data_IF_599303104355
#
_entry.id   IF_599303104355
#
_cell.length_a   1.000
_cell.length_b   1.000
_cell.length_c   1.000
_cell.angle_alpha   90.00
_cell.angle_beta   90.00
_cell.angle_gamma   90.00
#
_symmetry.space_group_name_H-M   'P 1'
#
loop_
_entity.id
_entity.type
_entity.pdbx_description
1 polymer ?
#
# COMPACT_ATOMS: atom_id res chain seq x y z
N UNK A 1 11.59 -1.05 28.99
CA UNK A 1 9.99 -0.39 28.75
C UNK A 1 9.50 -0.35 30.07
N UNK A 2 9.09 0.98 29.87
CA UNK A 2 8.57 1.62 31.31
C UNK A 2 7.13 1.00 31.53
N UNK A 3 7.28 0.03 32.99
CA UNK A 3 5.87 -0.56 33.15
C UNK A 3 5.15 0.55 33.61
N UNK A 4 5.05 1.46 34.02
CA UNK A 4 4.46 2.91 34.61
C UNK A 4 3.19 3.58 33.74
N UNK A 5 3.77 3.63 31.97
CA UNK A 5 3.19 4.34 31.39
C UNK A 5 2.14 3.58 30.62
N UNK A 6 2.36 2.05 30.43
CA UNK A 6 1.27 0.87 30.45
C UNK A 6 0.48 1.01 31.33
N UNK A 7 0.43 0.90 32.70
CA UNK A 7 -0.56 1.02 33.85
C UNK A 7 -1.25 2.08 34.18
N UNK A 8 -0.82 3.37 33.81
CA UNK A 8 -1.44 4.59 33.63
C UNK A 8 -2.37 5.03 32.28
N UNK A 9 -1.70 3.84 31.25
CA UNK A 9 -2.84 4.07 29.94
C UNK A 9 -4.03 3.28 29.91
N UNK A 10 -3.89 1.85 30.98
CA UNK A 10 -5.15 0.80 31.05
C UNK A 10 -5.86 2.02 31.56
N UNK A 11 -5.60 2.98 32.67
CA UNK A 11 -6.11 3.29 33.83
C UNK A 11 -7.19 4.04 33.13
N UNK A 12 -6.58 4.97 31.88
CA UNK A 12 -7.45 6.37 31.20
C UNK A 12 -8.15 5.41 30.25
N UNK A 13 -7.91 3.88 29.96
CA UNK A 13 -8.62 3.47 28.88
C UNK A 13 -9.65 2.84 29.52
N UNK A 14 -10.29 2.88 30.55
CA UNK A 14 -11.00 1.79 31.23
C UNK A 14 -11.75 3.44 31.95
N UNK A 15 -11.77 4.38 31.63
CA UNK A 15 -12.16 5.86 32.25
C UNK A 15 -13.08 6.19 31.08
N UNK A 16 -12.35 6.53 29.82
CA UNK A 16 -12.64 6.63 28.35
C UNK A 16 -14.25 5.41 27.82
N UNK A 17 -14.68 4.46 28.37
CA UNK A 17 -15.11 3.34 28.05
C UNK A 17 -16.57 3.61 28.89
N UNK A 18 -16.58 4.16 30.09
CA UNK A 18 -17.75 3.85 31.08
C UNK A 18 -18.62 5.19 31.00
N UNK A 19 -17.86 6.41 30.64
CA UNK A 19 -18.94 7.40 30.64
C UNK A 19 -18.82 8.97 29.92
N UNK A 20 -19.24 9.76 29.65
CA UNK A 20 -18.53 11.20 29.07
C UNK A 20 -18.10 11.81 30.20
N UNK A 21 -16.41 11.71 29.79
CA UNK A 21 -15.91 12.64 30.44
C UNK A 21 -15.95 13.87 30.80
N UNK A 22 -15.51 14.45 32.09
CA UNK A 22 -15.88 15.86 32.06
C UNK A 22 -14.82 16.55 31.24
N UNK A 23 -15.15 17.95 31.10
CA UNK A 23 -14.02 18.49 30.61
C UNK A 23 -12.95 18.77 31.55
N UNK A 24 -12.83 18.61 32.72
CA UNK A 24 -11.75 18.78 33.36
C UNK A 24 -10.63 17.19 33.02
N UNK A 25 -11.52 16.30 32.96
CA UNK A 25 -10.80 14.80 33.10
C UNK A 25 -10.40 14.81 31.73
N UNK A 26 -11.01 15.55 30.57
CA UNK A 26 -10.40 15.77 29.15
C UNK A 26 -9.06 15.92 29.38
N UNK A 27 -9.03 16.90 30.05
CA UNK A 27 -8.04 17.96 30.11
C UNK A 27 -6.86 17.17 30.68
N UNK A 28 -6.78 16.47 31.44
CA UNK A 28 -6.29 16.03 32.60
C UNK A 28 -5.66 14.76 31.40
N UNK A 29 -6.41 13.98 30.46
CA UNK A 29 -5.90 12.82 30.04
C UNK A 29 -5.17 13.81 28.72
N UNK A 30 -5.28 14.66 28.10
CA UNK A 30 -4.31 15.49 27.01
C UNK A 30 -2.95 15.78 27.19
N UNK A 31 -3.30 16.04 28.98
CA UNK A 31 -2.29 16.70 29.68
C UNK A 31 -0.91 15.29 29.83
N UNK A 32 -1.54 14.23 30.67
CA UNK A 32 -0.77 12.67 30.21
C UNK A 32 -0.16 12.66 28.70
N UNK A 33 -1.70 12.71 28.26
CA UNK A 33 -0.61 12.18 26.70
C UNK A 33 0.40 12.95 26.10
N UNK A 34 -0.07 14.29 26.63
CA UNK A 34 0.95 14.96 26.22
C UNK A 34 2.46 15.03 26.71
N UNK A 35 2.61 14.66 27.97
CA UNK A 35 3.73 14.66 28.72
C UNK A 35 4.96 13.95 28.15
N UNK A 36 4.88 12.36 27.69
CA UNK A 36 5.91 11.93 27.51
C UNK A 36 5.35 11.44 25.87
N UNK A 37 6.29 10.62 24.95
CA UNK A 37 6.09 10.03 23.89
C UNK A 37 5.38 9.10 23.61
N UNK A 38 5.89 8.00 24.76
CA UNK A 38 5.57 6.68 25.57
C UNK A 38 4.25 6.31 25.67
N UNK A 39 3.49 7.43 26.42
CA UNK A 39 2.23 7.50 27.16
C UNK A 39 1.38 7.52 25.95
N UNK A 40 1.26 7.91 24.92
CA UNK A 40 0.34 8.13 23.26
C UNK A 40 0.70 6.52 22.89
N UNK A 41 2.10 6.28 23.02
CA UNK A 41 2.77 4.71 21.98
C UNK A 41 1.53 3.74 22.69
N UNK A 42 1.70 4.11 24.10
CA UNK A 42 0.94 2.85 25.18
C UNK A 42 -0.84 2.51 25.17
N UNK A 43 -1.02 3.65 24.91
CA UNK A 43 -2.56 3.92 24.99
C UNK A 43 -2.79 3.66 23.80
N UNK A 44 -1.96 3.70 22.54
CA UNK A 44 -2.75 3.34 21.06
C UNK A 44 -2.40 2.12 20.79
N UNK A 45 -2.01 1.40 21.41
CA UNK A 45 -1.78 -0.35 21.57
C UNK A 45 -2.96 -0.43 22.19
N UNK A 46 -3.15 -0.26 23.42
CA UNK A 46 -4.30 -0.46 23.91
C UNK A 46 -5.70 -0.65 23.07
N UNK A 47 -5.90 0.34 22.33
CA UNK A 47 -6.73 1.02 21.60
C UNK A 47 -7.17 0.17 20.60
N UNK A 48 -5.87 -0.41 19.79
CA UNK A 48 -5.65 -1.49 18.83
C UNK A 48 -6.35 -2.52 19.35
N UNK A 49 -5.81 -3.36 20.50
CA UNK A 49 -6.06 -4.35 20.54
C UNK A 49 -7.40 -4.28 21.21
N UNK A 50 -8.06 -3.36 21.82
CA UNK A 50 -9.55 -3.68 22.13
C UNK A 50 -10.64 -3.54 21.08
N UNK A 51 -9.84 -2.50 20.01
CA UNK A 51 -10.68 -2.60 18.74
C UNK A 51 -10.84 -3.88 17.78
N UNK A 52 -9.39 -4.70 17.83
CA UNK A 52 -9.17 -5.98 17.49
C UNK A 52 -10.29 -6.67 17.80
N UNK A 53 -10.61 -6.93 19.46
CA UNK A 53 -11.64 -7.95 20.14
C UNK A 53 -12.94 -7.39 19.53
N UNK A 54 -13.06 -6.62 19.38
CA UNK A 54 -14.94 -6.14 18.68
C UNK A 54 -14.84 -7.03 17.10
N UNK A 55 -13.72 -7.43 16.68
CA UNK A 55 -13.76 -8.40 15.36
C UNK A 55 -13.93 -9.61 15.91
N UNK A 56 -13.59 -10.15 16.77
CA UNK A 56 -14.51 -11.77 17.90
C UNK A 56 -16.07 -11.77 17.34
N UNK A 57 -16.31 -12.56 16.82
CA UNK A 57 -17.76 -13.17 16.93
C UNK A 57 -18.36 -13.21 18.48
N UNK A 58 -19.13 -12.46 18.56
CA UNK A 58 -19.86 -12.77 20.35
C UNK A 58 -19.58 -14.41 20.77
N UNK A 59 -20.31 -15.29 19.63
CA UNK A 59 -20.31 -16.83 20.20
C UNK A 59 -19.18 -17.35 20.54
N UNK A 60 -17.71 -16.26 20.04
CA UNK A 60 -16.27 -17.74 20.14
C UNK A 60 -16.14 -16.70 21.60
N UNK A 61 -16.32 -15.95 22.60
CA UNK A 61 -16.29 -14.97 23.43
C UNK A 61 -17.39 -15.99 24.62
N UNK A 62 -18.69 -15.83 24.12
CA UNK A 62 -19.31 -16.98 24.95
C UNK A 62 -19.36 -18.11 25.46
N UNK A 63 -18.19 -18.44 24.30
CA UNK A 63 -17.76 -20.39 24.49
C UNK A 63 -16.77 -20.11 25.38
N UNK A 64 -15.97 -19.09 25.30
CA UNK A 64 -14.76 -19.00 26.78
C UNK A 64 -15.22 -18.53 27.88
N UNK A 65 -16.59 -18.23 27.86
CA UNK A 65 -16.84 -17.82 29.09
C UNK A 65 -18.26 -19.00 29.78
N UNK A 66 -18.30 -19.89 29.33
CA UNK A 66 -19.36 -20.76 29.40
C UNK A 66 -18.40 -21.94 30.55
N UNK A 67 -18.38 -21.61 31.37
CA UNK A 67 -17.72 -22.25 33.02
C UNK A 67 -18.12 -23.71 32.93
N UNK A 68 -17.16 -24.49 32.98
CA UNK A 68 -17.99 -26.20 33.23
C UNK A 68 -18.35 -25.90 34.52
N UNK A 69 -19.94 -27.04 34.59
CA UNK A 69 -20.19 -26.94 35.51
C UNK A 69 -19.41 -27.82 36.36
N UNK A 70 -18.73 -27.31 38.54
CA UNK A 70 -18.64 -28.18 38.93
C UNK A 70 -19.06 -29.51 39.23
N UNK A 71 -18.70 -30.65 39.84
CA UNK A 71 -18.87 -31.40 40.97
C UNK A 71 -17.69 -32.95 40.90
N UNK A 72 -17.45 -33.61 41.71
CA UNK A 72 -17.11 -32.63 42.62
C UNK A 72 -15.30 -33.51 43.45
N UNK A 73 -14.89 -33.04 44.40
CA UNK A 73 -13.46 -32.90 44.72
C UNK A 73 -12.65 -34.15 44.91
N UNK A 74 -11.28 -35.09 44.65
CA UNK A 74 -10.83 -35.64 45.18
C UNK A 74 -9.22 -35.93 44.81
N UNK A 75 -8.04 -34.84 45.74
CA UNK A 75 -6.96 -35.26 46.18
C UNK A 75 -5.82 -35.30 45.05
N UNK A 76 -5.69 -34.54 44.64
CA UNK A 76 -3.58 -33.91 45.30
C UNK A 76 -2.55 -34.73 44.28
N UNK A 77 -3.02 -35.89 43.93
CA UNK A 77 -2.19 -36.46 42.43
C UNK A 77 -2.03 -35.45 41.00
N UNK A 78 -2.76 -34.77 41.07
CA UNK A 78 -2.86 -34.55 39.85
C UNK A 78 -2.22 -33.32 39.36
N UNK A 79 -1.10 -32.24 40.61
CA UNK A 79 -0.42 -31.43 40.42
C UNK A 79 1.12 -31.45 39.62
N UNK A 80 1.95 -32.76 39.48
CA UNK A 80 2.68 -33.07 38.53
C UNK A 80 2.48 -33.23 37.53
N UNK A 81 0.99 -33.95 36.76
CA UNK A 81 0.53 -34.28 35.96
C UNK A 81 0.36 -32.65 35.12
N UNK A 82 -0.10 -31.57 35.68
CA UNK A 82 -0.32 -30.65 34.66
C UNK A 82 0.89 -29.82 34.51
N UNK A 83 1.86 -29.76 35.59
CA UNK A 83 3.27 -29.19 34.96
C UNK A 83 3.82 -30.01 33.13
N UNK A 84 3.47 -31.02 33.15
CA UNK A 84 4.23 -31.91 32.53
C UNK A 84 3.24 -31.12 31.10
N UNK A 85 2.08 -30.79 31.14
CA UNK A 85 0.65 -30.39 30.70
C UNK A 85 1.25 -29.38 29.80
N UNK A 86 1.55 -27.96 30.82
CA UNK A 86 1.87 -26.94 30.41
C UNK A 86 2.99 -26.67 29.86
N UNK A 87 4.25 -27.84 29.99
CA UNK A 87 5.21 -28.01 29.15
C UNK A 87 5.37 -28.36 27.62
N UNK A 88 3.80 -29.47 27.76
CA UNK A 88 3.44 -30.32 26.58
C UNK A 88 2.94 -28.64 25.37
N UNK A 89 2.37 -28.12 25.96
CA UNK A 89 1.42 -26.88 25.44
C UNK A 89 2.27 -25.83 25.58
N UNK A 90 3.58 -25.39 26.11
CA UNK A 90 4.33 -24.35 25.84
C UNK A 90 5.46 -25.19 24.60
N UNK A 91 5.77 -25.83 24.81
CA UNK A 91 6.31 -26.90 23.46
C UNK A 91 5.43 -26.81 22.26
N UNK A 92 4.45 -27.24 22.81
CA UNK A 92 3.44 -27.53 21.26
C UNK A 92 3.12 -26.06 20.82
N UNK A 93 3.10 -24.92 21.19
CA UNK A 93 2.24 -23.71 20.75
C UNK A 93 4.33 -22.99 20.88
N UNK A 94 5.11 -23.56 20.95
CA UNK A 94 6.46 -23.09 20.53
C UNK A 94 6.48 -23.58 19.34
N UNK A 95 6.64 -24.80 19.16
CA UNK A 95 7.02 -25.62 18.22
C UNK A 95 6.15 -25.49 16.81
N UNK A 96 4.39 -25.28 16.92
CA UNK A 96 3.49 -25.24 15.91
C UNK A 96 3.98 -23.29 15.27
N UNK A 97 4.22 -22.30 16.51
CA UNK A 97 5.35 -21.05 16.37
C UNK A 97 6.21 -20.75 14.99
N UNK A 98 6.94 -22.33 14.93
CA UNK A 98 8.07 -22.43 14.58
C UNK A 98 8.40 -23.17 13.30
N UNK A 99 6.95 -23.54 12.53
CA UNK A 99 6.72 -24.84 11.67
C UNK A 99 6.19 -23.90 10.40
N UNK A 100 5.45 -22.81 10.36
CA UNK A 100 4.69 -22.05 9.16
C UNK A 100 6.47 -21.88 7.75
N UNK A 101 7.12 -22.79 7.72
CA UNK A 101 7.76 -22.86 6.43
C UNK A 101 7.02 -22.01 5.56
N UNK A 102 7.35 -20.71 5.20
CA UNK A 102 6.55 -19.78 4.04
C UNK A 102 6.84 -20.84 2.61
N UNK A 103 5.00 -21.23 2.30
CA UNK A 103 5.03 -22.02 1.34
C UNK A 103 5.12 -21.59 0.17
N UNK A 104 6.15 -21.93 -1.00
CA UNK A 104 6.00 -20.75 -2.03
C UNK A 104 4.34 -20.64 -2.21
N UNK A 105 4.36 -19.72 -2.98
CA UNK A 105 3.47 -18.85 -3.47
C UNK A 105 3.68 -18.55 -5.13
N UNK A 106 2.01 -18.97 -6.15
CA UNK A 106 2.57 -18.05 -7.06
C UNK A 106 1.23 -17.77 -7.54
N UNK A 107 1.11 -16.96 -8.32
CA UNK A 107 -0.01 -16.46 -9.22
C UNK A 107 0.36 -15.41 -9.88
N UNK A 108 -0.56 -15.22 -10.85
CA UNK A 108 -1.07 -13.95 -12.19
C UNK A 108 -1.83 -12.92 -11.78
N UNK A 109 -1.78 -11.98 -11.89
CA UNK A 109 -3.34 -11.16 -11.78
C UNK A 109 -2.93 -9.95 -13.43
N UNK A 110 -3.66 -9.71 -13.86
CA UNK A 110 -4.31 -8.85 -14.74
C UNK A 110 -5.21 -8.25 -14.39
N UNK A 111 -5.12 -6.79 -15.57
CA UNK A 111 -6.16 -5.86 -15.25
C UNK A 111 -6.94 -5.32 -16.75
N UNK A 112 -8.06 -5.16 -17.12
CA UNK A 112 -8.49 -4.72 -18.18
C UNK A 112 -8.63 -3.09 -18.26
N UNK A 113 -8.88 -2.39 -19.30
CA UNK A 113 -8.77 -0.82 -19.52
C UNK A 113 -9.92 -0.73 -18.85
N UNK A 114 -9.04 0.47 -18.03
CA UNK A 114 -9.73 1.39 -16.81
C UNK A 114 -10.64 0.59 -15.64
N UNK A 115 -10.09 -0.62 -15.52
CA UNK A 115 -10.16 -1.42 -14.45
C UNK A 115 -8.80 -1.22 -13.04
N UNK A 116 -9.43 -0.64 -12.14
CA UNK A 116 -8.50 -1.39 -11.05
C UNK A 116 -8.85 -2.17 -9.86
N UNK A 117 -8.06 -2.55 -9.44
CA UNK A 117 -8.15 -4.12 -8.17
C UNK A 117 -7.12 -3.87 -7.34
N UNK A 118 -7.19 -4.52 -6.28
CA UNK A 118 -6.81 -4.78 -5.16
C UNK A 118 -6.31 -6.20 -5.17
N UNK A 119 -5.04 -6.24 -4.49
CA UNK A 119 -4.83 -7.92 -3.93
C UNK A 119 -4.39 -7.85 -2.73
N UNK A 120 -4.68 -8.76 -2.13
CA UNK A 120 -4.25 -8.99 -1.14
C UNK A 120 -2.93 -10.13 -0.93
N UNK A 121 -1.55 -9.95 -1.00
CA UNK A 121 -0.71 -11.48 -0.78
C UNK A 121 -0.34 -12.06 0.37
N UNK A 122 -0.45 -13.53 0.56
CA UNK A 122 0.11 -13.80 1.72
C UNK A 122 0.91 -13.50 2.70
N UNK A 123 1.74 -12.42 2.61
CA UNK A 123 2.16 -11.84 3.59
C UNK A 123 1.83 -10.91 4.12
N UNK A 124 0.44 -10.32 4.19
CA UNK A 124 0.11 -9.70 4.64
C UNK A 124 0.45 -8.04 3.75
N UNK A 125 1.01 -8.21 2.44
CA UNK A 125 1.12 -7.15 1.52
C UNK A 125 0.27 -6.94 0.48
N UNK A 126 -0.40 -5.62 0.34
CA UNK A 126 -1.43 -5.21 -0.64
C UNK A 126 -0.89 -4.92 -1.88
N UNK A 127 -1.12 -5.25 -3.01
CA UNK A 127 -1.03 -4.41 -4.60
C UNK A 127 -2.20 -3.82 -5.23
N UNK A 128 -1.86 -2.59 -4.99
CA UNK A 128 -3.22 -1.95 -6.21
C UNK A 128 -2.87 -2.10 -7.54
N UNK A 129 -3.52 -2.56 -8.34
CA UNK A 129 -3.27 -2.53 -9.44
C UNK A 129 -4.40 -1.65 -10.49
N UNK A 130 -3.54 -0.86 -11.56
CA UNK A 130 -3.93 0.47 -12.02
C UNK A 130 -4.35 -0.30 -13.68
N UNK A 131 -5.37 0.50 -14.89
CA UNK A 131 -5.57 0.03 -15.73
C UNK A 131 -4.46 -0.62 -16.52
N UNK A 132 -4.30 -1.92 -17.01
CA UNK A 132 -4.34 -2.77 -18.31
C UNK A 132 -2.44 -3.34 -17.75
N UNK A 133 -2.83 -3.95 -16.53
CA UNK A 133 -1.41 -3.90 -15.15
C UNK A 133 -1.42 -5.27 -15.67
N UNK A 134 -0.07 -5.95 -15.79
CA UNK A 134 0.04 -7.99 -15.76
C UNK A 134 1.13 -7.88 -14.74
N UNK A 135 1.15 -8.88 -14.07
CA UNK A 135 1.77 -8.73 -12.53
C UNK A 135 1.83 -10.12 -11.96
N UNK A 136 3.10 -11.19 -12.24
CA UNK A 136 3.72 -12.09 -11.58
C UNK A 136 3.80 -12.52 -10.34
N UNK A 137 3.41 -13.20 -9.02
CA UNK A 137 3.98 -13.16 -7.66
C UNK A 137 4.85 -14.12 -7.89
N UNK A 138 5.64 -14.15 -7.64
CA UNK A 138 6.69 -15.70 -6.66
C UNK A 138 7.40 -15.49 -5.47
N UNK A 139 6.43 -16.00 -4.15
CA UNK A 139 7.40 -16.34 -3.48
C UNK A 139 7.95 -17.29 -2.87
N UNK A 140 9.41 -17.35 -2.46
CA UNK A 140 10.46 -18.45 -2.18
C UNK A 140 10.86 -18.16 -0.64
N UNK A 141 11.56 -19.29 -0.22
CA UNK A 141 12.18 -19.02 1.34
C UNK A 141 12.32 -17.93 1.46
N UNK A 142 13.46 -17.29 0.92
CA UNK A 142 14.22 -16.46 1.47
C UNK A 142 13.90 -14.91 0.29
N UNK A 143 12.69 -15.14 -0.05
CA UNK A 143 12.66 -13.52 -1.14
C UNK A 143 10.99 -13.70 -1.71
N UNK A 144 10.83 -12.66 -1.57
CA UNK A 144 9.25 -11.85 -1.95
C UNK A 144 9.49 -11.61 -3.22
N UNK A 145 9.66 -11.93 -4.36
CA UNK A 145 9.52 -11.72 -5.43
C UNK A 145 7.99 -11.51 -6.79
N UNK A 146 7.96 -10.16 -6.97
CA UNK A 146 6.87 -9.54 -7.93
C UNK A 146 7.59 -9.14 -9.10
N UNK A 147 6.84 -9.87 -10.54
CA UNK A 147 7.50 -9.26 -11.39
C UNK A 147 6.23 -8.54 -12.57
N UNK A 148 6.76 -7.13 -12.80
CA UNK A 148 5.56 -6.21 -13.07
C UNK A 148 6.08 -6.10 -15.57
N UNK A 149 4.93 -7.19 -15.65
CA UNK A 149 5.24 -7.38 -16.95
C UNK A 149 5.12 -6.14 -18.14
N UNK A 150 3.54 -5.29 -17.35
CA UNK A 150 3.34 -4.48 -17.99
C UNK A 150 2.13 -3.41 -16.84
N UNK A 151 1.94 -2.41 -17.66
CA UNK A 151 1.13 -1.32 -15.98
C UNK A 151 1.70 -1.00 -15.07
N UNK A 152 0.90 -0.51 -14.32
CA UNK A 152 1.15 0.03 -13.18
C UNK A 152 0.77 -0.44 -11.82
N UNK A 153 1.51 -0.13 -10.72
CA UNK A 153 1.00 -1.20 -9.29
C UNK A 153 1.59 -0.13 -8.00
N UNK A 154 0.51 -0.13 -7.25
CA UNK A 154 1.30 0.59 -5.90
C UNK A 154 1.37 -0.59 -4.95
N UNK A 155 2.49 -0.83 -4.02
CA UNK A 155 2.45 -1.65 -3.46
C UNK A 155 2.70 -1.52 -1.81
N UNK A 156 1.92 -1.54 -0.87
CA UNK A 156 2.35 -1.44 0.29
C UNK A 156 2.50 -2.60 1.06
N UNK A 157 3.60 -2.59 1.45
CA UNK A 157 4.79 -3.85 1.65
C UNK A 157 4.49 -4.04 3.35
N UNK A 158 4.34 -5.36 3.38
CA UNK A 158 4.43 -5.81 5.26
C UNK A 158 5.71 -5.57 5.75
N UNK A 159 6.49 -4.91 6.84
CA UNK A 159 7.74 -4.96 6.84
C UNK A 159 8.40 -6.53 7.72
N UNK A 160 9.01 -6.73 6.77
CA UNK A 160 10.35 -8.20 6.93
C UNK A 160 11.26 -7.70 6.41
N UNK A 161 12.48 -7.90 7.72
CA UNK A 161 13.78 -7.92 6.77
C UNK A 161 14.33 -8.65 6.63
N UNK A 162 14.03 -10.24 7.18
CA UNK A 162 14.44 -11.24 6.62
C UNK A 162 13.72 -11.96 5.35
N UNK A 163 13.35 -11.53 4.68
CA UNK A 163 12.75 -11.50 3.36
C UNK A 163 12.66 -10.60 2.26
N UNK A 164 13.60 -9.73 1.90
CA UNK A 164 13.17 -8.79 0.84
C UNK A 164 12.50 -8.73 -0.14
N UNK A 165 11.47 -8.00 -0.34
CA UNK A 165 10.41 -7.62 -1.49
C UNK A 165 11.22 -7.26 -2.43
N UNK A 166 11.27 -7.82 -3.62
CA UNK A 166 11.91 -7.19 -4.94
C UNK A 166 10.62 -6.96 -5.88
N UNK A 167 10.56 -6.19 -6.69
CA UNK A 167 9.73 -5.99 -7.81
C UNK A 167 10.47 -6.07 -9.47
N UNK A 168 10.75 -6.98 -10.18
CA UNK A 168 11.00 -6.57 -11.47
C UNK A 168 10.16 -5.88 -12.64
N UNK A 169 10.76 -5.05 -13.17
CA UNK A 169 10.17 -4.11 -13.77
C UNK A 169 10.86 -3.81 -15.48
N UNK A 170 11.14 -4.48 -16.50
CA UNK A 170 11.99 -4.13 -17.36
C UNK A 170 13.64 -3.87 -17.42
N UNK A 171 13.83 -3.48 -17.46
CA UNK A 171 15.25 -3.57 -17.04
C UNK A 171 15.73 -2.97 -15.34
N UNK A 172 14.45 -3.05 -14.76
CA UNK A 172 14.72 -1.97 -13.28
C UNK A 172 14.44 -3.31 -12.49
N UNK A 173 15.10 -2.90 -10.97
CA UNK A 173 14.64 -3.66 -10.05
C UNK A 173 14.75 -3.28 -8.92
N UNK A 174 13.47 -3.43 -8.04
CA UNK A 174 12.96 -2.80 -6.77
C UNK A 174 13.08 -3.64 -5.61
N UNK A 175 13.79 -2.95 -4.49
CA UNK A 175 14.11 -3.75 -3.32
C UNK A 175 13.40 -3.05 -2.33
N UNK A 176 12.63 -3.38 -1.48
CA UNK A 176 12.01 -3.18 0.13
C UNK A 176 12.22 -4.18 1.05
N UNK A 177 11.51 -3.75 2.40
CA UNK A 177 11.91 -4.75 3.13
C UNK A 177 10.51 -4.08 3.86
N UNK A 178 9.72 -2.89 3.95
CA UNK A 178 8.52 -2.72 4.69
C UNK A 178 8.31 -0.93 4.06
N UNK A 179 7.70 -0.64 3.20
CA UNK A 179 7.65 0.89 2.39
C UNK A 179 6.04 0.64 1.39
N UNK A 180 5.75 1.58 1.26
CA UNK A 180 4.93 2.15 0.09
C UNK A 180 5.22 2.94 -0.78
N UNK A 181 5.11 2.28 -2.12
CA UNK A 181 5.63 2.49 -3.62
C UNK A 181 5.13 2.34 -4.39
N UNK A 182 4.84 3.06 -5.96
CA UNK A 182 4.58 2.91 -7.02
C UNK A 182 5.38 2.45 -8.00
N UNK A 183 5.71 1.32 -8.90
CA UNK A 183 6.23 0.92 -10.01
C UNK A 183 4.96 1.05 -11.21
N UNK A 184 5.70 1.72 -12.13
CA UNK A 184 4.80 1.56 -13.34
C UNK A 184 6.17 1.35 -14.56
N UNK A 185 5.55 0.27 -15.22
CA UNK A 185 5.53 0.27 -16.73
C UNK A 185 5.50 1.24 -17.90
N UNK A 186 6.10 1.91 -18.38
CA UNK A 186 6.02 2.40 -19.63
C UNK A 186 6.57 1.82 -21.29
N UNK A 187 6.08 2.12 -21.85
CA UNK A 187 7.16 2.23 -23.39
C UNK A 187 8.26 3.17 -23.18
N UNK A 188 9.61 2.09 -22.81
CA UNK A 188 11.09 2.85 -22.84
C UNK A 188 11.24 2.98 -21.72
N UNK A 189 10.66 3.07 -20.73
CA UNK A 189 11.48 3.01 -18.59
C UNK A 189 10.50 2.64 -17.76
N UNK A 190 10.96 2.00 -16.95
CA UNK A 190 10.36 1.88 -15.74
C UNK A 190 10.43 3.27 -14.57
N UNK A 191 9.51 3.84 -14.16
CA UNK A 191 9.50 4.83 -13.37
C UNK A 191 9.28 3.94 -11.52
N UNK A 192 9.72 4.62 -10.95
CA UNK A 192 9.36 4.07 -9.06
C UNK A 192 9.80 5.36 -8.76
N UNK A 193 8.44 5.42 -7.84
CA UNK A 193 8.21 6.52 -6.78
C UNK A 193 7.84 6.17 -5.23
N UNK A 194 8.15 6.69 -4.51
CA UNK A 194 8.10 6.23 -2.85
C UNK A 194 6.95 7.06 -2.60
N UNK A 195 5.83 6.56 -1.81
CA UNK A 195 4.78 7.11 -0.63
C UNK A 195 5.45 7.48 0.92
N UNK A 196 6.20 6.31 1.48
CA UNK A 196 6.72 5.90 2.74
C UNK A 196 7.58 5.34 2.70
N UNK A 197 8.43 5.17 3.53
CA UNK A 197 9.88 3.98 3.44
C UNK A 197 10.90 4.66 2.69
N UNK A 198 11.90 3.69 2.73
CA UNK A 198 13.15 3.30 2.02
C UNK A 198 12.87 2.36 0.81
N UNK A 199 13.23 2.81 -0.75
CA UNK A 199 13.39 1.64 -1.68
C UNK A 199 14.18 2.27 -2.28
N UNK A 200 15.33 0.56 -2.58
CA UNK A 200 16.75 0.35 -3.67
C UNK A 200 15.93 0.05 -5.14
N UNK A 201 16.32 1.05 -6.06
CA UNK A 201 16.17 0.71 -7.27
C UNK A 201 17.72 0.99 -8.02
N UNK A 202 17.67 -0.38 -8.70
CA UNK A 202 18.79 -0.82 -9.27
C UNK A 202 18.17 -1.23 -11.14
N UNK A 203 19.42 -0.55 -11.88
CA UNK A 203 19.70 -1.09 -12.95
C UNK A 203 20.40 -2.14 -13.56
N UNK A 204 20.48 -2.03 -14.66
CA UNK A 204 21.65 -3.44 -15.28
C UNK A 204 22.91 -4.28 -14.51
N UNK A 205 23.80 -2.80 -13.89
CA UNK A 205 24.26 -2.75 -13.32
C UNK A 205 24.00 -2.99 -11.80
N UNK A 206 25.38 -3.36 -11.27
CA UNK A 206 25.34 -3.18 -9.57
C UNK A 206 25.44 -2.06 -9.02
N UNK A 207 26.21 -0.73 -9.93
CA UNK A 207 26.85 0.41 -9.95
C UNK A 207 25.73 1.54 -10.08
N UNK A 208 24.56 0.75 -10.79
CA UNK A 208 23.46 2.08 -11.51
C UNK A 208 22.54 1.72 -10.21
N UNK A 209 22.73 2.37 -8.99
CA UNK A 209 21.54 2.02 -7.72
C UNK A 209 21.57 3.22 -7.24
N UNK A 210 20.15 3.56 -7.03
CA UNK A 210 19.85 4.11 -6.45
C UNK A 210 19.14 4.27 -5.16
N UNK A 211 18.60 5.03 -3.66
CA UNK A 211 18.35 4.78 -2.56
C UNK A 211 17.03 5.76 -2.98
N UNK A 212 15.49 5.71 -2.77
CA UNK A 212 14.88 6.56 -2.66
C UNK A 212 14.31 6.61 -1.44
N UNK A 213 13.53 7.84 -0.82
CA UNK A 213 12.97 8.23 0.61
C UNK A 213 11.22 8.76 -0.24
N UNK A 214 10.41 9.03 0.94
CA UNK A 214 9.22 9.32 0.97
C UNK A 214 9.43 10.81 -0.17
N UNK A 215 8.59 10.30 -1.25
CA UNK A 215 8.34 12.02 -1.79
C UNK A 215 9.24 12.06 -2.66
N UNK A 216 10.23 10.84 -3.05
CA UNK A 216 11.35 10.78 -4.56
C UNK A 216 10.69 10.24 -5.17
N UNK A 217 11.22 9.75 -6.63
CA UNK A 217 11.12 8.91 -7.51
C UNK A 217 12.49 8.91 -8.49
N UNK A 218 12.41 8.18 -9.15
CA UNK A 218 13.40 8.10 -9.98
C UNK A 218 12.98 7.23 -11.46
N UNK A 219 13.60 6.85 -12.65
CA UNK A 219 12.96 6.39 -13.65
C UNK A 219 14.72 5.55 -13.76
N UNK A 220 14.26 4.51 -14.79
CA UNK A 220 15.08 3.37 -15.06
C UNK A 220 14.89 3.18 -16.83
N UNK A 221 15.64 3.73 -17.42
CA UNK A 221 15.32 3.10 -19.18
C UNK A 221 15.58 1.81 -19.86
N UNK A 222 15.23 1.50 -20.36
CA UNK A 222 15.38 0.31 -21.61
C UNK A 222 16.98 -0.46 -21.55
N UNK A 223 17.68 0.64 -21.43
CA UNK A 223 19.11 0.24 -21.04
C UNK A 223 19.49 -0.18 -19.68
N UNK A 224 19.23 0.12 -18.80
CA UNK A 224 19.36 0.09 -17.32
C UNK A 224 19.98 0.93 -16.97
N UNK A 225 20.44 2.36 -17.32
CA UNK A 225 20.52 3.38 -16.57
C UNK A 225 19.54 3.73 -15.74
N UNK A 226 19.87 4.21 -14.48
CA UNK A 226 18.92 4.28 -13.55
C UNK A 226 19.33 5.91 -13.37
N UNK A 227 18.13 6.75 -13.82
CA UNK A 227 18.27 8.33 -13.45
C UNK A 227 18.60 8.88 -11.98
N UNK A 228 18.97 10.38 -12.08
CA UNK A 228 18.93 10.94 -10.39
C UNK A 228 17.51 10.79 -9.70
N UNK A 229 17.49 10.40 -8.49
CA UNK A 229 15.88 11.25 -7.89
C UNK A 229 15.77 12.15 -8.42
N UNK A 230 14.75 12.87 -8.33
CA UNK A 230 13.43 13.61 -8.50
C UNK A 230 13.05 13.61 -7.18
N UNK A 231 11.93 15.06 -7.46
CA UNK A 231 11.00 15.32 -6.35
C UNK A 231 9.69 14.59 -7.02
N UNK A 232 8.53 14.33 -6.09
CA UNK A 232 7.31 13.92 -6.96
C UNK A 232 6.24 14.56 -6.45
N UNK A 233 5.25 14.81 -6.61
CA UNK A 233 4.08 15.34 -5.80
C UNK A 233 3.15 13.78 -5.86
N UNK A 234 3.57 13.50 -4.62
CA UNK A 234 2.67 12.29 -4.48
C UNK A 234 1.06 12.06 -4.54
N UNK A 235 0.60 13.53 -4.45
CA UNK A 235 -1.43 13.26 -4.22
C UNK A 235 -1.50 13.45 -6.14
N UNK A 236 -0.67 13.48 -6.91
CA UNK A 236 -1.15 13.42 -8.58
C UNK A 236 -0.61 11.58 -8.22
N UNK A 237 0.47 11.53 -7.98
CA UNK A 237 0.67 9.49 -8.13
C UNK A 237 -0.04 8.93 -7.69
N UNK A 238 -0.67 9.02 -6.22
CA UNK A 238 -1.46 8.04 -5.56
C UNK A 238 -3.27 8.38 -5.99
N UNK A 239 -3.62 9.77 -6.95
CA UNK A 239 -4.81 10.07 -7.11
C UNK A 239 -5.51 8.63 -8.00
N UNK A 240 -4.77 7.96 -8.52
CA UNK A 240 -6.17 6.73 -9.86
C UNK A 240 -6.01 5.79 -8.66
N UNK A 241 -5.84 5.70 -7.38
CA UNK A 241 -6.37 4.50 -6.79
C UNK A 241 -7.55 5.20 -5.98
N UNK A 242 -8.25 6.43 -5.83
CA UNK A 242 -9.31 7.30 -5.45
C UNK A 242 -10.00 7.32 -6.87
N UNK A 243 -9.73 6.65 -8.28
CA UNK A 243 -10.26 6.78 -9.32
C UNK A 243 -10.21 8.17 -9.92
N UNK A 244 -9.30 8.76 -9.77
CA UNK A 244 -9.01 10.58 -10.15
C UNK A 244 -7.89 10.61 -10.71
N UNK A 245 -7.78 11.17 -12.08
CA UNK A 245 -6.14 11.81 -12.73
C UNK A 245 -6.20 13.01 -12.37
N UNK A 246 -5.51 13.48 -11.54
CA UNK A 246 -5.05 15.24 -11.27
C UNK A 246 -3.38 15.59 -12.32
N UNK A 247 -3.59 16.53 -12.64
CA UNK A 247 -2.75 17.01 -13.11
C UNK A 247 -2.61 18.95 -12.80
N UNK A 248 -1.00 18.76 -12.53
CA UNK A 248 -1.20 20.12 -11.81
C UNK A 248 0.39 21.12 -13.06
N UNK A 249 0.03 21.91 -13.79
CA UNK A 249 0.67 22.20 -14.62
C UNK A 249 1.22 21.17 -15.26
N UNK A 250 0.65 21.02 -16.08
CA UNK A 250 1.16 18.98 -16.61
C UNK A 250 1.38 19.51 -18.40
N UNK A 251 2.29 19.02 -19.04
CA UNK A 251 1.97 18.75 -20.54
C UNK A 251 0.79 18.48 -21.17
N UNK A 252 0.62 19.05 -21.98
CA UNK A 252 -0.77 18.28 -22.77
C UNK A 252 -0.49 17.10 -23.12
N UNK A 253 0.52 17.09 -23.84
CA UNK A 253 1.63 15.63 -24.13
C UNK A 253 1.39 14.11 -23.41
N UNK A 254 1.85 15.11 -21.83
CA UNK A 254 2.01 14.11 -20.71
C UNK A 254 0.16 13.79 -20.41
N UNK A 255 -0.66 14.75 -20.57
CA UNK A 255 -1.84 14.75 -20.12
C UNK A 255 -2.62 13.37 -21.13
N UNK A 256 -2.17 13.58 -22.22
CA UNK A 256 -2.75 12.70 -23.59
C UNK A 256 -2.10 11.53 -23.22
N UNK A 257 -1.41 11.21 -23.15
CA UNK A 257 -0.33 9.76 -23.00
C UNK A 257 -0.94 9.10 -21.54
N UNK A 258 -1.50 9.96 -21.07
CA UNK A 258 -1.90 9.23 -19.25
C UNK A 258 -3.49 9.00 -19.28
N UNK A 259 -4.14 9.72 -20.58
CA UNK A 259 -5.41 9.47 -20.42
C UNK A 259 -5.52 7.79 -21.20
N UNK A 260 -4.92 7.94 -22.38
CA UNK A 260 -4.75 7.46 -23.48
C UNK A 260 -4.89 5.62 -22.63
N UNK A 261 -4.19 5.50 -21.72
CA UNK A 261 -4.10 4.16 -20.47
C UNK A 261 -5.59 3.81 -20.14
N UNK A 262 -6.16 4.37 -19.76
CA UNK A 262 -7.61 4.60 -19.59
C UNK A 262 -8.48 4.33 -20.67
N UNK A 263 -8.05 4.16 -22.41
CA UNK A 263 -9.07 4.23 -23.48
C UNK A 263 -8.67 3.26 -24.28
N UNK A 264 -9.79 2.46 -24.64
CA UNK A 264 -9.61 1.74 -26.04
C UNK A 264 -9.07 2.38 -27.03
N UNK A 265 -8.89 3.35 -27.63
CA UNK A 265 -8.39 4.07 -28.40
C UNK A 265 -7.72 5.28 -28.13
N UNK A 266 -6.35 5.20 -28.19
CA UNK A 266 -5.48 6.54 -27.48
C UNK A 266 -5.87 7.92 -28.46
N UNK A 267 -5.54 8.73 -27.53
CA UNK A 267 -5.31 10.23 -28.01
C UNK A 267 -4.39 10.82 -27.96
N UNK A 268 -3.84 10.97 -29.17
CA UNK A 268 -3.22 11.57 -29.58
C UNK A 268 -2.63 13.20 -30.02
N UNK A 269 -1.70 13.95 -29.84
CA UNK A 269 -1.51 14.95 -30.04
C UNK A 269 -0.41 15.49 -30.94
N UNK A 270 -1.52 16.24 -31.84
CA UNK A 270 -0.33 16.83 -33.24
C UNK A 270 0.58 17.09 -33.76
N UNK A 271 0.83 18.15 -32.77
CA UNK A 271 2.32 18.95 -32.67
C UNK A 271 2.83 19.19 -31.59
N UNK A 272 4.19 19.78 -31.53
CA UNK A 272 4.95 19.78 -30.41
C UNK A 272 3.99 20.87 -29.54
N UNK A 273 3.52 21.90 -30.36
CA UNK A 273 3.38 23.33 -30.10
C UNK A 273 2.06 22.87 -29.07
N UNK A 274 1.16 22.08 -29.61
CA UNK A 274 0.10 21.83 -28.79
C UNK A 274 0.29 20.90 -27.59
N UNK A 275 1.21 20.06 -27.51
CA UNK A 275 1.48 19.06 -26.66
C UNK A 275 2.67 19.92 -25.29
N UNK A 276 2.79 21.40 -25.82
CA UNK A 276 3.38 22.37 -24.84
C UNK A 276 2.64 23.02 -23.78
N UNK A 277 0.96 22.87 -24.15
CA UNK A 277 0.32 23.34 -23.46
C UNK A 277 0.05 23.21 -21.95
N UNK A 278 -0.26 23.90 -21.10
CA UNK A 278 -0.01 23.31 -20.11
C UNK A 278 -1.60 22.82 -19.68
N UNK A 279 -2.07 21.94 -18.26
CA UNK A 279 -3.40 21.33 -18.23
C UNK A 279 -3.17 21.48 -16.08
N UNK A 280 -3.78 22.15 -15.66
CA UNK A 280 -4.18 21.92 -13.77
C UNK A 280 -5.25 21.59 -14.48
N UNK A 281 -6.50 20.64 -13.71
CA UNK A 281 -7.45 20.50 -13.47
C UNK A 281 -7.24 18.42 -13.14
N UNK A 282 -8.51 17.81 -12.42
CA UNK A 282 -9.16 16.82 -12.27
C UNK A 282 -9.98 16.10 -12.58
N UNK A 283 -9.72 15.02 -13.16
CA UNK A 283 -10.74 14.21 -13.82
C UNK A 283 -10.86 12.58 -13.14
N UNK A 284 -12.07 12.02 -13.34
CA UNK A 284 -12.28 10.73 -13.01
C UNK A 284 -11.62 9.90 -14.51
N UNK A 285 -11.22 8.55 -13.88
CA UNK A 285 -9.99 7.87 -14.74
C UNK A 285 -11.19 6.87 -15.57
N UNK A 286 -12.35 6.68 -14.58
CA UNK A 286 -13.57 6.10 -15.70
C UNK A 286 -14.13 6.89 -16.22
N UNK A 287 -14.12 8.46 -16.72
CA UNK A 287 -14.97 9.29 -17.51
C UNK A 287 -14.04 10.35 -18.22
N UNK A 288 -13.08 10.02 -18.92
CA UNK A 288 -12.41 10.02 -20.10
C UNK A 288 -12.87 11.30 -21.12
N UNK A 289 -14.19 10.82 -21.84
CA UNK A 289 -14.68 11.32 -22.40
C UNK A 289 -15.38 12.75 -21.83
N UNK A 290 -15.36 13.44 -20.58
CA UNK A 290 -15.89 14.53 -19.89
C UNK A 290 -14.64 15.12 -19.74
N UNK A 291 -13.24 14.94 -19.75
CA UNK A 291 -11.84 15.94 -20.47
C UNK A 291 -11.86 16.25 -21.81
N UNK A 292 -12.27 15.00 -22.26
CA UNK A 292 -12.04 15.73 -24.21
C UNK A 292 -13.30 16.31 -24.47
N UNK A 293 -14.56 16.77 -23.83
CA UNK A 293 -15.35 17.69 -23.91
C UNK A 293 -14.92 19.11 -23.52
N UNK A 294 -14.14 18.57 -22.15
CA UNK A 294 -13.70 20.19 -21.55
C UNK A 294 -12.81 20.93 -22.15
N UNK A 295 -12.01 19.96 -22.89
CA UNK A 295 -10.43 20.66 -23.12
C UNK A 295 -10.56 21.60 -24.47
N UNK A 296 -11.61 21.98 -25.31
CA UNK A 296 -11.62 22.97 -26.07
C UNK A 296 -12.21 24.15 -25.47
N UNK A 297 -12.49 24.25 -23.75
CA UNK A 297 -13.69 25.20 -23.49
C UNK A 297 -12.28 25.86 -22.46
N UNK A 298 -11.23 25.55 -22.59
CA UNK A 298 -10.01 25.50 -20.75
C UNK A 298 -8.22 25.74 -22.10
N UNK A 299 -8.30 25.31 -23.36
CA UNK A 299 -7.18 25.40 -23.63
C UNK A 299 -7.65 26.16 -25.42
N UNK A 300 -6.74 26.74 -25.92
CA UNK A 300 -6.77 26.61 -27.81
C UNK A 300 -7.09 25.63 -28.41
N UNK A 301 -7.52 24.44 -28.18
CA UNK A 301 -7.66 23.49 -28.84
C UNK A 301 -8.95 22.63 -29.50
N UNK A 302 -8.62 22.26 -30.58
CA UNK A 302 -9.91 21.26 -30.55
C UNK A 302 -9.43 19.59 -30.99
N UNK A 303 -10.63 18.99 -31.39
CA UNK A 303 -10.47 17.50 -31.32
C UNK A 303 -10.57 16.84 -32.90
N UNK A 304 -10.21 16.15 -33.01
CA UNK A 304 -10.46 15.20 -34.47
C UNK A 304 -10.64 13.86 -34.20
N UNK A 305 -11.36 13.71 -34.73
CA UNK A 305 -11.47 11.96 -34.93
C UNK A 305 -11.13 11.63 -36.31
N UNK A 306 -9.73 10.82 -35.85
CA UNK A 306 -9.06 9.97 -37.19
C UNK A 306 -10.33 8.74 -37.66
N UNK A 307 -9.82 8.25 -38.99
CA UNK A 307 -10.17 7.49 -39.63
C UNK A 307 -10.34 6.11 -38.73
N UNK A 308 -8.97 5.81 -37.93
CA UNK A 308 -9.39 4.21 -36.71
C UNK A 308 -10.33 4.63 -35.47
N UNK A 309 -11.36 5.38 -35.54
CA UNK A 309 -11.83 6.28 -34.34
C UNK A 309 -11.04 6.55 -33.16
N UNK A 310 -9.61 6.88 -33.07
CA UNK A 310 -9.11 7.33 -32.39
C UNK A 310 -8.97 9.03 -31.98
N UNK A 311 -8.58 9.69 -31.19
CA UNK A 311 -8.81 11.24 -31.25
C UNK A 311 -7.25 11.93 -31.27
N UNK A 312 -7.50 13.22 -31.67
CA UNK A 312 -6.27 13.76 -31.77
C UNK A 312 -6.47 15.11 -31.41
N UNK A 313 -5.98 15.74 -30.68
CA UNK A 313 -5.94 16.93 -30.22
C UNK A 313 -5.28 18.08 -31.58
N UNK A 314 -5.82 19.03 -31.63
CA UNK A 314 -5.01 19.68 -32.71
C UNK A 314 -4.59 21.48 -32.01
N UNK A 315 -4.55 22.36 -32.62
CA UNK A 315 -4.51 23.96 -32.53
C UNK A 315 -5.90 24.26 -33.08
N UNK A 316 -6.36 24.93 -32.23
CA UNK A 316 -7.43 25.72 -32.96
C UNK A 316 -7.06 27.06 -33.93
#
# INVERSE_FOLDING_TARGET
MDNRARDEAAQWFVRLQDAELSIAERQRFDAWRNEHPDHQYEFDVLQGLWSATGLLPKARLQALCEAPVERPKRRAVLRYAVAAGVIAVALGLGLFSGLDHPKPYSAEFSTGVGEHRQVALPDGSVMDLNSRTVVAVQYEKGRRGVELKQGEAMFSVEHDTSRPFVVAAGAGQVTVTGTRFDVRRDEGQTRVMVEAGTVKVQGDSPDNLVTLTAGLGTHVDNKGSVAAAYTVNTEELTAWRTGKLVFNNALLGEVAREVSRYRERPLRVSTPAVGNLRLTSVFKANDTDALLKALPHILPVALRTLPDGSQEIISR
#
